data_IF_648630181478
#
_entry.id   IF_648630181478
#
_cell.length_a   1.000
_cell.length_b   1.000
_cell.length_c   1.000
_cell.angle_alpha   90.00
_cell.angle_beta   90.00
_cell.angle_gamma   90.00
#
_symmetry.space_group_name_H-M   'P 1'
#
loop_
_entity.id
_entity.type
_entity.pdbx_description
1 polymer ?
#
# COMPACT_ATOMS: atom_id res chain seq x y z
N UNK A 1 10.07 4.36 -15.97
CA UNK A 1 9.46 4.51 -15.10
C UNK A 1 8.69 5.76 -15.40
N UNK A 2 7.03 6.08 -15.51
CA UNK A 2 6.71 6.96 -15.79
C UNK A 2 6.33 7.99 -14.76
N UNK A 3 7.17 9.20 -14.82
CA UNK A 3 7.53 9.71 -13.85
C UNK A 3 5.57 10.94 -13.16
N UNK A 4 4.80 10.43 -14.13
CA UNK A 4 3.63 11.00 -13.98
C UNK A 4 2.65 9.57 -13.40
N UNK A 5 3.43 8.32 -13.64
CA UNK A 5 2.18 7.48 -12.55
C UNK A 5 2.67 6.82 -11.07
N UNK A 6 4.16 7.84 -10.88
CA UNK A 6 4.44 7.65 -9.59
C UNK A 6 3.84 8.84 -8.84
N UNK A 7 3.90 9.52 -9.24
CA UNK A 7 2.94 10.53 -8.89
C UNK A 7 1.62 10.60 -8.53
N UNK A 8 0.93 9.54 -9.41
CA UNK A 8 -0.18 9.26 -9.44
C UNK A 8 -0.39 8.27 -7.81
N UNK A 9 0.32 7.44 -7.90
CA UNK A 9 0.68 6.44 -6.42
C UNK A 9 0.83 6.79 -5.17
N UNK A 10 1.91 7.66 -4.99
CA UNK A 10 2.01 8.49 -4.43
C UNK A 10 1.36 9.25 -3.76
N UNK A 11 -0.01 10.04 -4.54
CA UNK A 11 -1.16 10.91 -3.79
C UNK A 11 -2.21 9.71 -3.53
N UNK A 12 -2.25 8.15 -4.05
CA UNK A 12 -3.35 7.91 -3.92
C UNK A 12 -2.86 7.14 -1.98
N UNK A 13 -1.49 6.55 -2.04
CA UNK A 13 -0.70 6.32 -0.86
C UNK A 13 -1.08 7.18 0.25
N UNK A 14 -0.86 8.45 -0.20
CA UNK A 14 -0.99 9.88 1.30
C UNK A 14 -2.26 9.66 1.26
N UNK A 15 -3.03 9.54 0.73
CA UNK A 15 -4.79 9.74 0.81
C UNK A 15 -5.01 8.75 1.63
N UNK A 16 -4.73 7.31 1.90
CA UNK A 16 -5.27 6.26 2.25
C UNK A 16 -4.83 6.16 3.51
N UNK A 17 -3.54 6.73 3.92
CA UNK A 17 -2.84 6.94 5.01
C UNK A 17 -3.47 8.02 6.02
N UNK A 18 -3.24 9.00 5.27
CA UNK A 18 -4.15 10.43 5.88
C UNK A 18 -5.64 9.78 6.56
N UNK A 19 -6.45 9.20 5.42
CA UNK A 19 -7.98 8.56 5.91
C UNK A 19 -7.47 7.75 7.12
N UNK A 20 -6.69 6.58 6.78
CA UNK A 20 -6.68 5.36 8.17
C UNK A 20 -5.91 6.46 9.40
N UNK A 21 -5.36 7.13 9.09
CA UNK A 21 -4.55 7.91 10.72
C UNK A 21 -6.25 9.04 11.12
N UNK A 22 -6.96 9.61 10.39
CA UNK A 22 -8.09 9.96 11.22
C UNK A 22 -8.64 8.82 11.96
N UNK A 23 -9.29 7.56 11.93
CA UNK A 23 -9.27 6.56 12.74
C UNK A 23 -7.92 6.22 13.90
N UNK A 24 -7.04 6.46 13.79
CA UNK A 24 -6.28 6.12 14.77
C UNK A 24 -5.64 5.14 14.10
N UNK A 25 -5.73 4.69 12.89
CA UNK A 25 -4.71 3.73 11.63
C UNK A 25 -3.33 4.70 11.64
N UNK A 26 -2.37 3.23 11.65
CA UNK A 26 -0.80 3.52 11.24
C UNK A 26 -0.45 2.47 10.28
N UNK A 27 0.15 2.38 9.37
CA UNK A 27 0.62 1.50 8.41
C UNK A 27 1.86 1.10 9.39
N UNK A 28 1.68 -0.46 9.40
CA UNK A 28 2.89 -1.07 9.81
C UNK A 28 4.56 -1.06 9.11
N UNK A 29 5.40 -1.89 9.50
CA UNK A 29 6.56 -1.40 9.19
C UNK A 29 6.40 -2.18 7.53
N UNK A 30 6.02 -3.93 7.39
CA UNK A 30 4.97 -4.22 6.29
C UNK A 30 4.59 -3.46 5.22
N UNK A 31 3.95 -2.99 5.77
CA UNK A 31 2.66 -2.10 4.83
C UNK A 31 3.58 -0.72 4.20
N UNK A 32 4.32 -0.12 4.93
CA UNK A 32 5.00 0.97 4.49
C UNK A 32 6.18 0.19 3.38
N UNK A 33 6.38 -0.89 3.71
CA UNK A 33 7.61 -0.96 2.52
C UNK A 33 6.86 -1.44 1.30
N UNK A 34 5.93 -2.55 1.30
CA UNK A 34 4.55 -2.97 0.44
C UNK A 34 4.42 -1.50 -0.68
N UNK A 35 3.90 -0.24 0.22
CA UNK A 35 3.42 0.80 0.01
C UNK A 35 4.56 1.26 -1.42
N UNK A 36 6.38 1.47 -0.71
CA UNK A 36 7.16 2.00 -1.30
C UNK A 36 7.20 1.21 -2.41
N UNK A 37 7.19 0.24 -2.33
CA UNK A 37 7.27 -0.99 -4.17
C UNK A 37 6.31 -0.56 -5.01
N UNK A 38 4.64 -0.36 -3.94
CA UNK A 38 3.90 0.22 -5.30
C UNK A 38 3.95 1.16 -6.01
N UNK A 39 4.45 2.01 -5.13
CA UNK A 39 5.25 3.92 -5.79
C UNK A 39 5.70 3.92 -6.94
N UNK A 40 7.00 2.94 -6.82
CA UNK A 40 7.60 2.71 -7.14
C UNK A 40 7.16 2.21 -8.61
N UNK A 41 6.46 1.19 -8.16
CA UNK A 41 5.92 0.54 -9.50
C UNK A 41 6.59 -0.85 -9.60
N UNK A 42 7.37 -1.42 -8.22
CA UNK A 42 8.41 -3.37 -8.49
C UNK A 42 6.68 -3.79 -8.21
N UNK A 43 5.34 -3.39 -7.66
CA UNK A 43 4.32 -4.44 -7.81
C UNK A 43 3.51 -3.47 -7.93
N UNK A 44 2.06 -4.27 -8.72
CA UNK A 44 1.05 -3.84 -9.30
C UNK A 44 0.10 -3.84 -7.87
N UNK A 45 -1.24 -3.08 -8.25
CA UNK A 45 -2.12 -3.07 -7.70
C UNK A 45 -2.57 -4.32 -6.96
N UNK A 46 -3.01 -5.45 -8.17
CA UNK A 46 -2.93 -6.66 -7.46
C UNK A 46 -2.58 -7.87 -6.94
N UNK A 47 -0.92 -7.30 -7.18
CA UNK A 47 0.20 -8.12 -5.94
C UNK A 47 0.08 -7.50 -4.68
N UNK A 48 -0.15 -5.75 -4.30
CA UNK A 48 -0.18 -5.25 -3.20
C UNK A 48 -1.71 -5.82 -2.74
N UNK A 49 -2.68 -6.06 -3.58
CA UNK A 49 -3.87 -6.39 -2.39
C UNK A 49 -3.62 -8.09 -2.21
N UNK A 50 -2.88 -9.22 -2.75
CA UNK A 50 -2.97 -9.93 -2.63
C UNK A 50 -1.44 -10.29 -1.52
N UNK A 51 -0.90 -9.45 -1.32
CA UNK A 51 0.35 -9.48 -0.22
C UNK A 51 -0.66 -9.41 1.03
N UNK A 52 -1.65 -8.26 0.72
CA UNK A 52 -2.40 -7.52 2.10
C UNK A 52 -2.79 -8.82 2.70
N UNK A 53 -3.90 -9.81 1.53
CA UNK A 53 -4.63 -10.43 1.72
C UNK A 53 -3.79 -12.08 2.41
N UNK A 54 -2.69 -12.01 1.54
CA UNK A 54 -1.74 -13.12 2.58
C UNK A 54 -1.22 -12.90 3.99
N UNK A 55 -0.69 -11.46 4.31
CA UNK A 55 0.15 -11.11 5.57
C UNK A 55 -1.60 -11.16 6.57
N UNK A 56 -2.67 -10.92 6.58
CA UNK A 56 -3.37 -10.71 7.40
C UNK A 56 -4.47 -11.13 7.31
N UNK A 57 -4.89 -11.68 6.52
CA UNK A 57 -6.19 -12.96 5.90
C UNK A 57 -5.98 -14.34 6.05
N UNK A 58 -4.58 -14.72 6.37
CA UNK A 58 -4.09 -16.11 6.15
C UNK A 58 -4.40 -16.54 7.87
N UNK A 59 -5.30 -16.22 8.59
CA UNK A 59 -5.85 -17.03 9.83
C UNK A 59 -7.53 -17.06 9.39
N UNK A 60 -7.78 -18.85 8.75
CA UNK A 60 -8.72 -19.15 8.72
C UNK A 60 -8.47 -20.48 8.28
N UNK A 61 -7.71 -21.50 8.74
CA UNK A 61 -8.26 -23.02 8.68
C UNK A 61 -8.19 -22.91 9.89
#
# INVERSE_FOLDING_TARGET
>A
MNVSTRLERQKQIDFAVGLAALDGGKPTSFTKELLCEYEKGEVTSKELKQAILQKYFRKSK
#
